data_IF_411265606027
#
_entry.id   IF_411265606027
#
_cell.length_a   1.000
_cell.length_b   1.000
_cell.length_c   1.000
_cell.angle_alpha   90.00
_cell.angle_beta   90.00
_cell.angle_gamma   90.00
#
_symmetry.space_group_name_H-M   'P 1'
#
loop_
_entity.id
_entity.type
_entity.pdbx_description
1 polymer ?
#
# COMPACT_ATOMS: atom_id res chain seq x y z
N UNK A 1 0.79 -10.32 -12.59
CA UNK A 1 -1.04 -9.83 -11.72
C UNK A 1 -0.21 -8.57 -11.75
N UNK A 2 -1.21 -7.78 -11.72
CA UNK A 2 -1.45 -6.09 -11.22
C UNK A 2 -2.22 -6.13 -10.12
N UNK A 3 -1.67 -5.09 -9.55
CA UNK A 3 -2.61 -5.16 -7.97
C UNK A 3 -2.89 -3.66 -7.79
N UNK A 4 -4.03 -3.23 -7.88
CA UNK A 4 -4.84 -1.85 -7.24
C UNK A 4 -5.76 -1.43 -6.39
N UNK A 5 -5.05 -0.54 -5.97
CA UNK A 5 -6.19 0.55 -4.68
C UNK A 5 -7.25 0.93 -5.00
N UNK A 6 -8.04 1.59 -4.57
CA UNK A 6 -9.36 2.35 -4.65
C UNK A 6 -9.36 3.41 -3.81
N UNK A 7 -9.25 4.93 -3.49
CA UNK A 7 -9.38 6.09 -2.88
C UNK A 7 -10.65 6.92 -2.47
N UNK A 8 -11.83 5.22 -2.04
CA UNK A 8 -12.57 5.19 -1.47
C UNK A 8 -12.79 4.94 0.46
N UNK A 9 -13.38 5.88 1.12
CA UNK A 9 -13.63 5.13 2.62
C UNK A 9 -14.06 3.68 2.76
N UNK A 10 -14.52 3.41 1.89
CA UNK A 10 -15.21 1.81 1.68
C UNK A 10 -14.74 1.15 0.80
N UNK A 11 -13.59 1.13 0.23
CA UNK A 11 -12.74 0.90 -1.04
C UNK A 11 -12.77 -0.82 -0.47
N UNK A 12 -11.76 -1.72 -1.81
CA UNK A 12 -11.76 -2.78 -1.94
C UNK A 12 -9.72 -2.72 -2.36
N UNK A 13 -9.28 -4.16 -1.81
CA UNK A 13 -8.10 -3.97 -2.68
C UNK A 13 -8.26 -5.03 -3.83
N UNK A 14 -7.90 -4.82 -5.04
CA UNK A 14 -7.94 -5.30 -6.36
C UNK A 14 -6.55 -5.78 -7.20
N UNK A 15 -6.72 -7.40 -7.61
CA UNK A 15 -5.43 -7.64 -8.61
C UNK A 15 -6.38 -8.23 -10.38
N UNK A 16 -5.67 -7.51 -10.90
CA UNK A 16 -6.18 -8.16 -12.30
C UNK A 16 -4.88 -9.24 -13.03
N UNK A 17 -5.99 -10.49 -13.16
CA UNK A 17 -5.45 -11.76 -14.09
C UNK A 17 -5.53 -11.05 -15.45
N UNK A 18 -4.25 -10.54 -15.95
CA UNK A 18 -4.11 -10.71 -17.50
C UNK A 18 -5.01 -11.91 -18.43
N UNK A 19 -5.73 -11.92 -19.24
CA UNK A 19 -5.68 -13.19 -20.42
C UNK A 19 -4.89 -13.64 -20.87
N UNK A 20 -3.48 -12.70 -21.26
CA UNK A 20 -2.09 -12.89 -21.65
C UNK A 20 -1.57 -12.04 -20.73
N UNK A 21 -0.58 -12.14 -20.51
CA UNK A 21 0.60 -11.87 -19.43
C UNK A 21 1.30 -10.67 -20.69
N UNK A 22 1.56 -9.07 -20.37
CA UNK A 22 2.11 -8.32 -20.87
C UNK A 22 0.84 -7.85 -21.93
N UNK A 23 -0.11 -8.31 -22.45
CA UNK A 23 -1.55 -7.62 -23.37
C UNK A 23 -2.42 -7.30 -22.35
N UNK A 24 -2.65 -6.36 -21.71
CA UNK A 24 -3.89 -5.60 -20.40
C UNK A 24 -4.62 -5.45 -21.28
N UNK A 25 -4.78 -4.70 -22.87
CA UNK A 25 -6.13 -4.72 -23.68
C UNK A 25 -6.43 -5.73 -24.15
N UNK A 26 -6.07 -7.22 -23.93
CA UNK A 26 -6.93 -8.65 -24.37
C UNK A 26 -7.77 -8.69 -22.97
N UNK A 27 -7.93 -8.23 -22.13
CA UNK A 27 -9.02 -8.40 -20.50
C UNK A 27 -8.33 -9.66 -20.46
N UNK A 28 -9.00 -10.20 -19.16
CA UNK A 28 -8.94 -10.47 -17.85
C UNK A 28 -9.75 -10.95 -16.70
N UNK A 29 -9.01 -10.94 -15.40
CA UNK A 29 -10.22 -11.40 -14.34
C UNK A 29 -9.39 -10.47 -13.52
N UNK A 30 -10.37 -9.45 -13.19
CA UNK A 30 -10.49 -8.53 -11.91
C UNK A 30 -10.72 -9.69 -10.44
N UNK A 31 -10.47 -9.44 -9.27
CA UNK A 31 -10.86 -9.94 -8.35
C UNK A 31 -10.46 -9.15 -7.20
N UNK A 32 -11.19 -9.16 -6.12
CA UNK A 32 -11.35 -8.51 -4.85
C UNK A 32 -10.67 -9.40 -3.57
N UNK A 33 -10.13 -9.03 -2.89
CA UNK A 33 -8.92 -9.36 -1.56
C UNK A 33 -9.90 -9.80 -0.46
N UNK A 34 -10.33 -10.89 0.45
CA UNK A 34 -10.98 -11.40 1.28
C UNK A 34 -10.23 -11.73 2.41
N UNK A 35 -10.69 -12.11 3.38
CA UNK A 35 -10.33 -12.92 4.19
C UNK A 35 -10.64 -14.27 4.27
N UNK A 36 -9.76 -15.48 4.50
CA UNK A 36 -10.62 -16.58 4.15
C UNK A 36 -11.26 -16.91 5.07
N UNK A 37 -11.13 -16.41 6.72
CA UNK A 37 -12.15 -16.66 8.00
C UNK A 37 -13.63 -15.94 7.91
N UNK A 38 -12.99 -14.32 7.55
CA UNK A 38 -14.21 -13.65 7.71
C UNK A 38 -14.60 -12.76 6.43
N UNK A 39 -15.57 -13.29 5.80
CA UNK A 39 -16.17 -12.45 5.13
C UNK A 39 -16.75 -11.17 5.08
N UNK A 40 -16.78 -10.25 4.34
CA UNK A 40 -17.21 -9.02 4.12
C UNK A 40 -16.21 -8.11 5.47
N UNK A 41 -14.71 -8.89 6.10
CA UNK A 41 -14.29 -8.05 6.98
C UNK A 41 -14.29 -6.51 6.82
N UNK A 42 -14.41 -5.42 8.27
CA UNK A 42 -13.67 -4.25 7.94
C UNK A 42 -12.63 -4.26 8.29
N UNK A 43 -11.52 -4.00 7.50
CA UNK A 43 -10.13 -4.03 7.94
C UNK A 43 -9.47 -2.66 8.64
N UNK A 44 -10.82 -1.60 8.71
CA UNK A 44 -9.76 0.40 8.86
C UNK A 44 -10.05 -0.05 10.36
N UNK A 45 -10.01 -0.55 11.21
CA UNK A 45 -9.79 -0.54 12.51
C UNK A 45 -10.64 0.51 13.27
N UNK A 46 -11.66 1.48 12.71
CA UNK A 46 -12.27 2.82 12.72
C UNK A 46 -13.19 2.72 14.36
N UNK A 47 -13.38 3.63 15.37
CA UNK A 47 -14.18 3.50 16.25
C UNK A 47 -15.37 3.23 15.94
N UNK A 48 -15.97 2.05 17.04
CA UNK A 48 -17.22 1.87 16.80
C UNK A 48 -17.42 0.49 15.91
N UNK A 49 -16.78 0.07 15.32
CA UNK A 49 -16.26 -1.11 14.29
C UNK A 49 -16.47 -2.03 15.24
N UNK A 50 -17.74 -2.79 15.16
CA UNK A 50 -18.33 -4.28 15.82
C UNK A 50 -17.31 -5.10 15.53
N UNK A 51 -16.82 -5.57 16.54
CA UNK A 51 -16.60 -7.42 16.29
C UNK A 51 -14.94 -7.40 15.22
N UNK A 52 -13.92 -7.33 16.28
CA UNK A 52 -12.68 -7.87 15.63
C UNK A 52 -12.08 -6.84 14.81
N UNK A 53 -11.11 -6.07 15.43
CA UNK A 53 -10.06 -5.13 15.02
C UNK A 53 -8.83 -6.14 14.32
N UNK A 54 -8.66 -5.62 13.20
CA UNK A 54 -7.59 -6.49 13.00
C UNK A 54 -5.89 -5.72 13.72
N UNK A 55 -5.31 -6.40 14.55
CA UNK A 55 -4.02 -6.40 15.11
C UNK A 55 -2.86 -6.35 14.67
N UNK A 56 -1.99 -5.57 14.20
CA UNK A 56 -0.46 -5.09 13.86
C UNK A 56 0.29 -6.80 14.23
N UNK A 57 1.05 -6.74 12.69
CA UNK A 57 2.27 -7.59 12.78
C UNK A 57 1.21 -9.06 12.79
N UNK A 58 0.25 -9.50 12.86
CA UNK A 58 -0.38 -10.69 12.67
C UNK A 58 -0.88 -11.01 11.35
N UNK A 59 -0.05 -12.34 10.83
CA UNK A 59 -0.45 -12.64 9.53
C UNK A 59 -2.51 -13.71 9.41
N UNK A 60 -2.74 -12.96 8.32
CA UNK A 60 -4.54 -13.23 8.08
C UNK A 60 -4.20 -14.24 7.12
N UNK A 61 -4.29 -15.00 6.80
CA UNK A 61 -4.85 -15.76 5.46
C UNK A 61 -5.83 -15.12 4.83
N UNK A 62 -6.27 -15.05 3.28
CA UNK A 62 -6.42 -14.24 2.05
C UNK A 62 -6.71 -15.40 1.47
N UNK A 63 -7.63 -14.84 0.25
CA UNK A 63 -8.60 -15.37 -1.04
C UNK A 63 -8.41 -14.43 -1.62
N UNK A 64 -8.94 -14.62 -2.89
CA UNK A 64 -8.91 -13.67 -4.04
C UNK A 64 -10.77 -14.31 -4.56
N UNK A 65 -11.83 -12.96 -4.69
CA UNK A 65 -12.92 -13.52 -5.11
C UNK A 65 -13.17 -12.63 -6.51
N UNK A 66 -13.12 -13.56 -7.50
CA UNK A 66 -13.57 -12.86 -8.83
C UNK A 66 -14.65 -11.73 -8.87
N UNK A 67 -14.66 -10.57 -9.54
CA UNK A 67 -15.80 -9.76 -9.71
C UNK A 67 -16.72 -9.63 -11.17
N UNK A 68 -17.88 -9.42 -11.57
CA UNK A 68 -18.66 -9.35 -12.31
C UNK A 68 -19.22 -8.23 -12.65
N UNK A 69 -19.11 -7.74 -13.89
CA UNK A 69 -19.72 -6.38 -14.67
C UNK A 69 -18.87 -4.98 -13.48
N UNK A 70 -17.29 -5.65 -14.60
CA UNK A 70 -16.02 -4.75 -13.73
C UNK A 70 -16.04 -2.98 -14.40
N UNK A 71 -16.80 -2.92 -15.55
CA UNK A 71 -17.15 -2.05 -15.83
C UNK A 71 -17.91 -0.70 -14.98
N UNK A 72 -18.53 -1.13 -13.85
CA UNK A 72 -19.36 -0.54 -12.97
C UNK A 72 -20.03 0.89 -13.29
N UNK A 73 -20.70 0.62 -14.26
CA UNK A 73 -21.54 2.08 -14.96
C UNK A 73 -22.43 2.82 -13.52
N UNK A 74 -22.51 2.34 -12.39
CA UNK A 74 -23.42 2.53 -11.47
C UNK A 74 -22.07 2.95 -10.14
N UNK A 75 -20.78 3.28 -10.29
CA UNK A 75 -19.43 2.97 -9.26
C UNK A 75 -20.28 2.69 -8.14
N UNK A 76 -20.34 0.51 -7.97
CA UNK A 76 -21.20 0.00 -7.57
C UNK A 76 -20.15 -1.25 -7.21
N UNK A 77 -19.01 -1.21 -7.92
CA UNK A 77 -18.34 -2.35 -7.55
C UNK A 77 -17.83 -3.14 -6.39
N UNK A 78 -16.96 -1.99 -5.51
CA UNK A 78 -16.96 -1.76 -4.36
C UNK A 78 -17.74 -2.82 -3.07
N UNK A 79 -19.02 -1.72 -3.64
CA UNK A 79 -20.28 -2.31 -2.45
C UNK A 79 -20.49 -3.82 -2.75
N UNK A 80 -20.72 -4.72 -4.14
CA UNK A 80 -21.22 -5.75 -4.93
C UNK A 80 -20.00 -6.31 -4.24
N UNK A 81 -18.55 -6.18 -4.47
CA UNK A 81 -17.89 -7.10 -3.95
C UNK A 81 -18.20 -7.34 -2.55
N UNK A 82 -17.91 -6.09 -1.63
CA UNK A 82 -17.86 -6.22 -0.38
C UNK A 82 -18.99 -7.25 0.38
N UNK A 83 -20.13 -7.25 -0.93
CA UNK A 83 -21.55 -7.89 0.01
C UNK A 83 -20.99 -9.57 -0.29
N UNK A 84 -20.44 -9.73 -1.51
CA UNK A 84 -19.56 -11.32 -1.93
C UNK A 84 -18.59 -11.76 -0.98
N UNK A 85 -18.25 -10.71 0.15
CA UNK A 85 -17.15 -11.31 1.06
C UNK A 85 -16.10 -10.49 1.08
N UNK A 86 -15.88 -9.34 -0.38
CA UNK A 86 -14.34 -8.76 -0.02
C UNK A 86 -14.02 -7.81 1.47
N UNK A 87 -13.12 -7.66 1.91
CA UNK A 87 -12.81 -7.11 3.01
C UNK A 87 -12.89 -5.48 2.41
N UNK A 88 -13.07 -4.94 3.66
CA UNK A 88 -13.01 -3.06 3.61
C UNK A 88 -11.52 -2.43 3.67
N UNK A 89 -11.41 -1.71 3.34
CA UNK A 89 -10.22 -1.33 3.52
C UNK A 89 -10.47 0.74 3.65
N UNK A 90 -9.59 1.42 3.80
CA UNK A 90 -9.95 2.83 3.95
C UNK A 90 -9.27 3.50 3.30
N UNK A 91 -9.60 4.07 2.00
CA UNK A 91 -8.95 5.18 1.31
C UNK A 91 -7.70 4.21 1.02
N UNK A 92 -7.65 3.27 -0.09
CA UNK A 92 -6.77 2.73 -0.31
C UNK A 92 -5.73 4.15 -1.51
N UNK A 93 -4.18 3.98 -1.64
CA UNK A 93 -4.09 5.00 -2.19
C UNK A 93 -2.52 4.03 -2.70
N UNK A 94 -1.31 4.65 -2.54
CA UNK A 94 0.14 4.11 -2.62
C UNK A 94 0.15 2.67 -2.84
N UNK A 95 0.85 2.01 -3.75
CA UNK A 95 1.01 0.76 -3.55
C UNK A 95 2.56 0.27 -4.15
N UNK A 96 3.10 -0.97 -3.27
CA UNK A 96 4.59 -0.85 -4.22
C UNK A 96 4.80 -2.25 -4.06
N UNK A 97 5.59 -2.84 -5.06
CA UNK A 97 6.14 -4.06 -4.79
C UNK A 97 7.46 -4.25 -4.54
N UNK A 98 8.23 -5.08 -3.63
CA UNK A 98 9.45 -4.67 -3.27
C UNK A 98 9.53 -5.87 -2.50
N UNK A 99 10.86 -6.80 -2.59
CA UNK A 99 11.59 -7.91 -1.58
C UNK A 99 10.26 -9.27 -1.68
N UNK A 100 9.51 -8.98 -2.75
CA UNK A 100 8.56 -10.12 -2.88
C UNK A 100 7.25 -10.27 -2.14
N UNK A 101 7.42 -9.18 -1.54
CA UNK A 101 6.17 -8.47 -0.82
C UNK A 101 5.31 -7.09 -1.54
N UNK A 102 4.21 -6.96 -1.44
CA UNK A 102 3.49 -6.14 -1.58
C UNK A 102 2.84 -4.95 -0.44
N UNK A 103 3.32 -3.88 -0.59
CA UNK A 103 2.71 -2.81 0.52
C UNK A 103 1.86 -1.83 -0.19
N UNK A 104 0.61 -1.55 0.47
CA UNK A 104 -0.06 -0.93 0.37
C UNK A 104 -0.32 0.51 1.31
N UNK A 105 -0.86 1.36 0.87
CA UNK A 105 -1.51 2.41 2.32
C UNK A 105 -3.23 3.05 2.27
N UNK A 106 -3.41 2.66 3.28
CA UNK A 106 -5.31 2.84 3.77
C UNK A 106 -5.04 4.17 4.57
N UNK A 107 -5.07 5.26 4.13
CA UNK A 107 -4.85 7.04 4.22
C UNK A 107 -5.74 7.47 5.62
N UNK A 108 -7.20 6.63 5.65
CA UNK A 108 -7.82 7.08 6.72
C UNK A 108 -8.13 5.79 7.19
N UNK A 109 -6.74 4.91 7.44
CA UNK A 109 -7.44 3.81 8.49
C UNK A 109 -6.58 3.54 9.93
N UNK A 110 -7.40 2.57 10.93
CA UNK A 110 -6.85 2.63 11.94
C UNK A 110 -7.81 3.65 13.21
N UNK A 111 -7.67 3.09 14.22
CA UNK A 111 -8.69 4.17 15.50
C UNK A 111 -8.27 5.62 15.35
N UNK A 112 -7.27 5.83 14.82
CA UNK A 112 -7.14 8.14 14.93
C UNK A 112 -7.79 8.27 13.54
N UNK A 113 -7.82 6.94 12.83
CA UNK A 113 -8.21 7.62 10.99
C UNK A 113 -7.26 8.17 10.84
N UNK A 114 -5.58 7.71 10.88
CA UNK A 114 -4.23 8.51 10.55
C UNK A 114 -3.27 7.68 9.62
N UNK A 115 -3.46 6.49 9.27
CA UNK A 115 -3.58 5.66 8.15
C UNK A 115 -2.82 4.47 8.77
N UNK A 116 -3.01 3.55 7.78
CA UNK A 116 -2.52 2.32 7.95
C UNK A 116 -1.53 1.37 6.75
N UNK A 117 -0.39 0.83 7.02
CA UNK A 117 0.48 0.02 5.64
C UNK A 117 -0.09 -0.87 5.79
N UNK A 118 -0.73 -1.86 5.06
CA UNK A 118 -0.76 -3.29 4.90
C UNK A 118 0.17 -3.88 4.08
N UNK A 119 1.12 -5.15 4.70
CA UNK A 119 1.75 -5.94 3.69
C UNK A 119 1.15 -7.32 3.55
N UNK A 120 1.40 -7.66 2.55
CA UNK A 120 0.96 -8.40 1.44
C UNK A 120 2.03 -9.73 1.25
N UNK A 121 1.76 -10.97 1.39
CA UNK A 121 2.88 -11.96 0.57
C UNK A 121 2.18 -12.13 -0.50
N UNK A 122 2.03 -12.62 -1.34
CA UNK A 122 1.70 -12.77 -2.54
C UNK A 122 1.74 -15.04 -2.44
N UNK A 123 1.06 -15.62 -2.87
CA UNK A 123 1.37 -17.35 -3.21
C UNK A 123 2.53 -17.69 -3.99
N UNK A 124 3.19 -18.73 -3.88
CA UNK A 124 4.38 -19.29 -4.56
C UNK A 124 3.22 -19.58 -5.65
N UNK A 125 2.13 -19.71 -5.94
CA UNK A 125 1.67 -20.12 -7.40
C UNK A 125 0.32 -18.70 -7.63
N UNK A 126 0.82 -17.50 -7.08
CA UNK A 126 -0.27 -16.54 -7.30
C UNK A 126 -0.51 -16.08 -8.79
N UNK A 127 -1.98 -15.99 -8.98
CA UNK A 127 -2.57 -15.94 -9.91
C UNK A 127 -3.13 -17.43 -10.87
N UNK A 128 -2.32 -18.31 -10.29
CA UNK A 128 -2.31 -19.87 -11.13
C UNK A 128 -3.44 -20.59 -10.50
N UNK A 129 -4.02 -21.53 -11.09
CA UNK A 129 -4.95 -22.38 -10.22
C UNK A 129 -4.63 -23.07 -9.19
N UNK A 130 -3.43 -23.73 -9.04
CA UNK A 130 -2.57 -23.90 -7.68
C UNK A 130 -2.51 -22.96 -6.21
N UNK A 131 -2.87 -21.55 -6.58
CA UNK A 131 -2.90 -20.93 -5.78
C UNK A 131 -2.77 -20.94 -4.27
N UNK A 132 -4.13 -22.37 -3.57
CA UNK A 132 -4.62 -22.33 -2.66
C UNK A 132 -3.70 -24.03 -2.18
N UNK A 133 -2.43 -23.77 -2.67
CA UNK A 133 -1.64 -25.34 -2.25
C UNK A 133 -0.61 -24.32 -1.35
N UNK A 134 -0.48 -22.86 -1.62
CA UNK A 134 0.55 -21.83 -0.59
C UNK A 134 -0.24 -20.93 -0.62
N UNK A 135 -1.14 -20.39 0.39
CA UNK A 135 -1.96 -19.79 0.85
C UNK A 135 -1.17 -18.02 0.84
N UNK A 136 -1.54 -17.22 0.23
CA UNK A 136 -1.77 -15.46 0.70
C UNK A 136 -1.42 -15.17 2.19
N UNK A 137 -0.87 -14.35 2.37
CA UNK A 137 -1.18 -13.51 3.76
C UNK A 137 -1.57 -11.98 3.59
N UNK A 138 -1.94 -11.65 4.32
CA UNK A 138 -2.01 -10.03 4.62
C UNK A 138 -1.82 -9.84 6.01
N UNK A 139 -1.08 -8.60 6.30
CA UNK A 139 -1.23 -8.52 7.80
C UNK A 139 -0.60 -6.53 8.22
N UNK A 140 -1.62 -6.43 8.88
CA UNK A 140 -1.16 -5.02 8.98
C UNK A 140 -0.14 -4.52 9.34
N UNK A 141 0.92 -3.66 8.69
CA UNK A 141 2.49 -3.80 9.02
C UNK A 141 2.63 -2.78 10.04
N UNK A 142 1.46 -1.59 9.76
CA UNK A 142 1.77 -0.39 10.32
C UNK A 142 0.72 0.21 10.70
N UNK A 143 0.09 0.53 12.00
CA UNK A 143 -1.37 1.20 12.07
C UNK A 143 -0.72 2.63 13.52
N UNK A 144 -1.05 3.53 12.65
CA UNK A 144 -0.46 4.73 12.74
C UNK A 144 -1.16 5.19 14.44
N UNK A 145 -0.52 5.22 15.80
CA UNK A 145 -0.49 5.78 16.95
C UNK A 145 -0.10 6.68 17.48
N UNK A 146 0.23 7.90 16.91
CA UNK A 146 0.41 9.12 16.78
C UNK A 146 0.27 9.71 15.01
N UNK A 147 -0.14 10.78 15.47
CA UNK A 147 -0.23 11.81 14.03
C UNK A 147 0.83 12.23 13.66
N UNK A 148 2.11 12.24 14.56
CA UNK A 148 3.16 13.00 14.93
C UNK A 148 3.86 12.06 14.18
N UNK A 149 3.73 10.70 14.01
CA UNK A 149 5.09 9.67 13.49
C UNK A 149 4.36 9.57 12.99
N UNK A 150 2.96 9.23 11.72
CA UNK A 150 2.48 9.37 10.47
C UNK A 150 0.90 9.84 10.73
N UNK A 151 0.81 10.66 9.72
CA UNK A 151 -0.67 11.42 9.12
C UNK A 151 -0.71 10.91 7.90
N UNK A 152 -1.83 9.97 7.56
CA UNK A 152 -2.52 9.70 6.59
C UNK A 152 -1.75 9.54 5.42
N UNK A 153 -0.83 7.93 5.63
CA UNK A 153 0.07 7.86 4.35
C UNK A 153 -0.42 7.57 3.35
N UNK A 154 -0.07 7.98 1.95
CA UNK A 154 -0.65 7.82 0.74
C UNK A 154 0.88 6.98 -0.14
N UNK A 155 1.11 8.14 -0.63
CA UNK A 155 2.03 7.58 -1.45
C UNK A 155 3.52 6.78 -0.94
N UNK A 156 3.67 5.72 -1.55
CA UNK A 156 5.04 4.75 -0.66
C UNK A 156 5.53 3.91 -1.86
N UNK A 157 7.16 3.76 -1.12
CA UNK A 157 8.23 3.51 -2.79
C UNK A 157 9.08 2.42 -1.49
N UNK A 158 9.77 1.03 -1.92
CA UNK A 158 10.79 0.44 -1.56
C UNK A 158 11.86 1.58 -1.74
N UNK A 159 12.68 2.01 -0.34
CA UNK A 159 13.99 2.63 -0.74
C UNK A 159 15.57 1.32 -1.19
N UNK A 160 16.29 2.18 -1.89
CA UNK A 160 17.45 1.28 -1.85
C UNK A 160 17.85 0.31 -0.58
N UNK A 161 18.20 0.57 0.43
CA UNK A 161 18.26 0.22 1.38
C UNK A 161 17.40 -1.24 2.44
N UNK A 162 16.03 -1.16 1.31
CA UNK A 162 14.95 -2.09 2.14
C UNK A 162 14.44 -1.42 2.99
N UNK A 163 14.52 -0.37 3.51
CA UNK A 163 12.90 0.34 4.18
C UNK A 163 11.88 0.51 3.22
N UNK A 164 10.62 1.13 3.91
CA UNK A 164 9.94 1.81 2.86
C UNK A 164 9.97 3.48 3.05
N UNK A 165 9.60 4.12 1.80
CA UNK A 165 9.46 5.60 2.33
C UNK A 165 8.19 6.00 1.92
N UNK A 166 7.19 6.83 2.63
CA UNK A 166 6.41 7.37 2.88
C UNK A 166 5.82 8.36 2.45
N UNK A 167 4.99 8.99 1.81
CA UNK A 167 4.46 10.16 1.64
C UNK A 167 3.40 10.51 2.71
N UNK A 168 3.26 11.68 3.39
CA UNK A 168 1.91 12.08 4.14
C UNK A 168 1.24 12.73 3.14
N UNK A 169 -0.30 12.64 3.29
CA UNK A 169 -1.29 13.77 2.70
C UNK A 169 -1.84 14.02 3.53
N UNK A 170 -1.83 14.54 4.78
CA UNK A 170 -2.01 15.41 5.95
C UNK A 170 -2.31 16.95 6.13
N UNK A 171 -3.11 17.31 6.75
CA UNK A 171 -3.85 18.83 6.64
C UNK A 171 -2.28 19.82 8.13
N UNK A 172 -1.49 19.01 7.56
CA UNK A 172 -0.41 19.23 8.86
C UNK A 172 0.62 19.72 7.61
N UNK A 173 1.95 20.01 7.76
CA UNK A 173 3.10 20.13 7.01
C UNK A 173 3.82 18.70 6.69
N UNK A 174 3.35 18.60 5.58
CA UNK A 174 3.65 16.79 5.36
C UNK A 174 5.00 16.37 5.29
N UNK A 175 5.06 15.23 5.68
CA UNK A 175 6.44 14.77 5.92
C UNK A 175 6.90 13.16 4.78
N UNK A 176 8.05 13.12 4.62
CA UNK A 176 8.62 11.36 4.11
C UNK A 176 8.53 10.95 5.58
N UNK A 177 8.28 10.09 5.58
CA UNK A 177 8.44 9.04 6.49
C UNK A 177 9.21 7.63 6.07
N UNK A 178 10.25 7.27 6.40
CA UNK A 178 10.69 6.02 7.10
C UNK A 178 10.17 4.88 7.76
N UNK A 179 9.82 3.58 7.00
CA UNK A 179 9.36 2.84 7.61
C UNK A 179 10.09 1.47 7.59
N UNK A 180 10.89 0.79 8.63
CA UNK A 180 11.89 -0.27 8.76
C UNK A 180 11.31 -1.25 8.49
N UNK A 181 12.13 -2.79 8.40
CA UNK A 181 11.23 -3.80 8.04
C UNK A 181 10.91 -4.92 9.03
N UNK A 182 10.85 -3.90 10.46
CA UNK A 182 10.28 -4.01 11.37
C UNK A 182 9.17 -3.28 12.07
N UNK A 183 8.74 -2.66 10.49
CA UNK A 183 7.39 -1.48 11.08
C UNK A 183 8.02 -0.25 12.08
N UNK A 184 8.87 0.26 12.43
CA UNK A 184 9.83 1.08 12.99
C UNK A 184 9.26 2.49 12.18
N UNK A 185 8.88 3.40 12.58
CA UNK A 185 8.63 5.00 12.04
C UNK A 185 10.01 5.85 12.20
N UNK A 186 10.30 6.56 11.54
CA UNK A 186 11.11 7.87 11.37
C UNK A 186 10.77 8.75 10.32
N UNK A 187 11.13 9.93 11.35
CA UNK A 187 10.94 11.19 10.19
C UNK A 187 12.34 11.21 9.38
N UNK A 188 11.86 11.32 7.98
CA UNK A 188 12.91 11.80 6.88
C UNK A 188 13.33 12.70 6.78
N UNK A 189 12.20 13.42 6.29
CA UNK A 189 12.07 14.98 5.57
C UNK A 189 11.02 15.48 5.57
N UNK A 190 10.89 16.64 5.74
CA UNK A 190 9.16 17.89 6.02
C UNK A 190 9.28 18.70 4.93
N UNK A 191 7.67 18.60 4.32
CA UNK A 191 8.01 20.29 2.83
C UNK A 191 7.95 20.99 4.18
N UNK A 192 9.06 22.02 4.01
CA UNK A 192 9.23 23.15 5.08
C UNK A 192 8.50 24.63 4.05
N UNK A 193 8.14 24.33 2.58
CA UNK A 193 7.55 25.32 1.93
C UNK A 193 6.44 25.46 1.70
N UNK A 194 5.69 24.84 2.11
CA UNK A 194 4.31 24.93 1.54
C UNK A 194 3.55 23.67 2.57
N UNK A 195 1.93 23.96 2.74
CA UNK A 195 1.20 23.07 3.61
C UNK A 195 0.89 22.01 2.35
N UNK A 196 1.61 21.80 1.16
CA UNK A 196 0.81 21.03 0.59
C UNK A 196 1.60 19.40 0.10
N UNK A 197 1.10 18.38 0.49
CA UNK A 197 1.44 16.91 0.14
C UNK A 197 2.47 17.19 -0.55
N UNK A 198 3.50 15.85 -0.27
CA UNK A 198 4.52 15.44 -0.71
C UNK A 198 3.88 13.81 -1.43
N UNK A 199 4.23 13.58 -3.24
CA UNK A 199 3.68 12.96 -4.00
C UNK A 199 4.41 12.44 -5.13
N UNK A 200 4.30 10.75 -5.33
CA UNK A 200 5.24 10.42 -5.59
C UNK A 200 6.85 10.16 -5.88
N UNK A 201 6.90 9.87 -4.68
CA UNK A 201 8.51 9.25 -3.92
C UNK A 201 9.55 8.55 -4.82
N UNK A 202 10.08 8.75 -5.45
CA UNK A 202 10.97 7.33 -6.11
C UNK A 202 12.41 7.92 -6.13
N UNK A 203 13.71 6.67 -6.38
CA UNK A 203 14.62 6.50 -6.62
C UNK A 203 15.37 6.50 -7.53
N UNK A 204 16.05 7.01 -7.75
CA UNK A 204 17.43 7.04 -9.11
C UNK A 204 17.80 5.11 -9.10
N UNK A 205 17.89 4.46 -10.55
CA UNK A 205 18.31 3.11 -10.52
C UNK A 205 19.33 2.69 -9.88
N UNK A 206 20.78 3.91 -9.56
CA UNK A 206 21.86 3.73 -8.65
C UNK A 206 21.95 4.29 -6.96
N UNK A 207 20.55 4.37 -6.88
CA UNK A 207 19.71 5.17 -5.51
C UNK A 207 20.31 6.10 -4.59
N UNK A 208 21.14 6.88 -5.83
CA UNK A 208 21.86 8.41 -5.44
C UNK A 208 21.11 9.36 -5.34
N UNK A 209 19.76 9.40 -6.14
CA UNK A 209 18.64 10.67 -5.67
C UNK A 209 17.68 10.34 -5.59
N UNK A 210 17.08 10.56 -4.63
CA UNK A 210 15.76 10.92 -4.31
C UNK A 210 14.74 11.98 -4.90
N UNK A 211 13.78 11.39 -6.26
CA UNK A 211 12.48 12.34 -6.70
C UNK A 211 11.42 12.32 -5.88
N UNK A 212 10.77 13.32 -5.11
CA UNK A 212 9.18 13.80 -5.08
C UNK A 212 8.90 15.32 -5.55
N UNK A 213 7.32 14.85 -5.15
CA UNK A 213 6.45 16.04 -5.80
C UNK A 213 6.20 16.77 -4.92
N UNK A 214 6.19 17.64 -4.60
CA UNK A 214 5.04 19.14 -3.57
C UNK A 214 3.73 19.47 -4.67
N UNK A 215 2.78 18.49 -4.50
CA UNK A 215 1.78 18.56 -5.80
C UNK A 215 1.22 19.92 -6.09
N UNK A 216 0.67 20.76 -4.96
CA UNK A 216 0.31 22.01 -5.26
C UNK A 216 0.47 22.86 -6.14
N UNK A 217 1.91 22.65 -5.63
CA UNK A 217 3.18 23.65 -5.85
C UNK A 217 3.72 23.38 -7.26
N UNK A 218 3.39 22.47 -7.94
CA UNK A 218 3.56 21.50 -9.25
C UNK A 218 5.40 21.40 -9.24
N UNK A 219 6.16 21.17 -7.91
CA UNK A 219 7.55 21.60 -8.12
C UNK A 219 7.85 20.08 -7.39
N UNK A 220 9.10 19.36 -9.02
CA UNK A 220 9.89 18.26 -8.66
C UNK A 220 11.29 18.54 -7.71
N UNK A 221 11.53 18.00 -6.63
CA UNK A 221 12.84 17.78 -5.97
C UNK A 221 13.52 16.27 -6.51
N UNK A 222 14.68 16.57 -6.80
CA UNK A 222 15.78 16.09 -6.87
C UNK A 222 17.09 15.92 -5.57
N UNK A 223 16.94 15.34 -5.22
CA UNK A 223 17.39 15.38 -3.57
C UNK A 223 18.45 14.07 -3.53
N UNK A 224 19.86 15.12 -4.09
CA UNK A 224 21.35 14.25 -3.57
C UNK A 224 21.61 13.50 -2.34
N UNK A 225 22.20 12.05 -2.34
CA UNK A 225 22.50 11.39 -0.99
C UNK A 225 23.90 12.33 -0.86
N UNK A 226 24.55 11.35 0.48
CA UNK A 226 24.45 9.97 0.09
C UNK A 226 23.36 9.33 1.36
N UNK A 227 22.25 8.35 0.88
CA UNK A 227 21.39 7.37 1.74
C UNK A 227 22.22 6.63 2.04
N UNK A 228 21.57 6.00 3.10
CA UNK A 228 21.92 3.95 3.60
C UNK A 228 22.27 3.61 2.41
N UNK A 229 22.91 2.60 2.52
CA UNK A 229 23.14 1.23 1.13
C UNK A 229 23.76 2.12 -0.31
N UNK A 230 23.66 3.11 -0.59
CA UNK A 230 24.63 3.80 -1.47
C UNK A 230 26.14 3.08 -1.91
N UNK A 231 26.51 2.84 -2.64
CA UNK A 231 27.28 2.03 -3.40
C UNK A 231 29.14 2.53 -2.81
N UNK A 232 29.17 3.73 -2.27
CA UNK A 232 30.47 4.56 -0.97
C UNK A 232 30.24 3.62 0.13
N UNK A 233 29.15 3.26 0.42
CA UNK A 233 29.06 3.39 2.13
C UNK A 233 28.81 1.47 2.35
N UNK A 234 28.38 0.86 1.09
CA UNK A 234 28.73 -0.74 1.23
C UNK A 234 29.07 -1.02 0.37
N UNK A 235 30.39 -1.45 0.75
CA UNK A 235 31.55 -2.64 -0.17
C UNK A 235 30.70 -4.18 -0.77
N UNK A 236 29.23 -4.33 -0.13
CA UNK A 236 29.31 -6.12 -0.42
C UNK A 236 27.93 -6.20 -1.34
N UNK A 237 27.77 -5.44 -1.82
CA UNK A 237 26.56 -5.83 -2.66
C UNK A 237 27.31 -5.09 -4.69
N UNK A 238 27.61 -5.44 -5.44
CA UNK A 238 28.13 -5.79 -6.82
C UNK A 238 27.16 -7.06 -7.19
N UNK A 239 26.50 -6.74 -7.53
CA UNK A 239 25.73 -7.43 -8.89
C UNK A 239 26.46 -7.63 -10.27
#
# INVERSE_FOLDING_TARGET
>A
VLYLTEDEDDSLIYRFLPQTPGRLAAGGRLQALALAERKAADTRNWPGGSENQIPENTPLDVRWLDLDEVESPRDDLRMRGHAAGAALFARGEGICFGNGELYFCCTSGGALGAGQIFRYRPSAFEGASREREAPCQLELFVESADRRALDNCDNLTMTPWGDLMVCEDANTPCSLVGVTPDGGLYRFAENAHTPSELAGVCFSPDGRTLFVNIQKSGLTLAIAGPFPGSPELNPRHRC
#
